data_IF_716044569920
#
_entry.id   IF_716044569920
#
_cell.length_a   1.000
_cell.length_b   1.000
_cell.length_c   1.000
_cell.angle_alpha   90.00
_cell.angle_beta   90.00
_cell.angle_gamma   90.00
#
_symmetry.space_group_name_H-M   'P 1'
#
loop_
_entity.id
_entity.type
_entity.pdbx_description
1 polymer ?
#
# COMPACT_ATOMS: atom_id res chain seq x y z
N UNK A 1 6.63 26.60 25.84
CA UNK A 1 4.91 25.95 25.64
C UNK A 1 4.61 25.26 24.24
N UNK A 2 4.76 24.14 23.74
CA UNK A 2 4.66 23.84 23.03
C UNK A 2 3.24 23.81 22.76
N UNK A 3 2.85 24.55 21.63
CA UNK A 3 1.66 24.97 21.04
C UNK A 3 1.17 23.89 19.69
N UNK A 4 0.19 23.22 19.41
CA UNK A 4 -0.07 22.18 19.02
C UNK A 4 -1.04 22.70 18.17
N UNK A 5 -1.29 22.52 16.76
CA UNK A 5 -2.25 22.69 15.58
C UNK A 5 -2.89 21.41 15.85
N UNK A 6 -4.09 21.42 15.27
CA UNK A 6 -4.80 20.15 15.00
C UNK A 6 -5.51 20.39 13.43
N UNK A 7 -5.25 19.57 12.86
CA UNK A 7 -6.15 19.53 11.44
C UNK A 7 -7.21 18.35 11.31
N UNK A 8 -8.47 18.57 10.88
CA UNK A 8 -9.12 17.28 10.70
C UNK A 8 -9.65 17.28 8.78
N UNK A 9 -9.29 16.08 8.77
CA UNK A 9 -9.42 15.63 7.41
C UNK A 9 -10.57 14.62 7.37
N UNK A 10 -11.48 15.24 6.46
CA UNK A 10 -12.73 14.15 6.07
C UNK A 10 -12.87 13.32 5.32
N UNK A 11 -12.44 12.37 5.22
CA UNK A 11 -11.74 11.06 4.30
C UNK A 11 -12.61 11.00 3.48
N UNK A 12 -14.35 10.90 4.19
CA UNK A 12 -15.43 10.40 2.71
C UNK A 12 -15.05 12.03 1.39
N UNK A 13 -14.76 13.04 1.57
CA UNK A 13 -14.97 14.15 1.07
C UNK A 13 -13.50 14.10 -0.13
N UNK A 14 -12.47 13.56 0.68
CA UNK A 14 -11.41 13.66 -0.09
C UNK A 14 -12.11 12.40 -1.12
N UNK A 15 -12.84 10.96 -1.14
CA UNK A 15 -12.94 10.19 -1.52
C UNK A 15 -13.73 10.72 -2.73
N UNK A 16 -14.60 11.67 -2.38
CA UNK A 16 -15.77 12.04 -3.54
C UNK A 16 -15.38 12.74 -4.32
N UNK A 17 -14.08 13.74 -4.43
CA UNK A 17 -13.43 14.32 -5.16
C UNK A 17 -12.45 14.29 -5.90
N UNK A 18 -11.33 12.53 -5.44
CA UNK A 18 -10.20 12.32 -5.36
C UNK A 18 -10.23 10.96 -5.97
N UNK A 19 -9.09 10.57 -7.17
CA UNK A 19 -8.60 9.25 -7.49
C UNK A 19 -8.46 8.94 -6.29
N UNK A 20 -8.57 8.04 -5.79
CA UNK A 20 -8.03 7.02 -4.38
C UNK A 20 -6.75 6.49 -5.00
N UNK A 21 -5.80 6.64 -6.11
CA UNK A 21 -4.53 5.80 -6.54
C UNK A 21 -3.54 7.10 -6.22
N UNK A 22 -4.48 8.52 -6.04
CA UNK A 22 -2.94 9.42 -6.77
C UNK A 22 -2.31 9.76 -4.81
N UNK A 23 -1.35 10.11 -5.08
CA UNK A 23 -1.05 11.13 -3.78
C UNK A 23 -1.20 12.54 -3.89
N UNK A 24 -1.95 13.00 -1.90
CA UNK A 24 -2.69 13.95 -2.27
C UNK A 24 -1.63 14.96 -1.45
N UNK A 25 -1.80 16.26 -1.49
CA UNK A 25 -0.61 17.05 -0.87
C UNK A 25 -0.55 18.41 -0.50
N UNK A 26 -1.33 18.53 0.69
CA UNK A 26 -2.13 19.97 1.40
C UNK A 26 -1.24 20.71 1.69
N UNK A 27 -1.53 21.94 0.74
CA UNK A 27 -0.62 23.13 0.80
C UNK A 27 -1.37 23.85 2.36
N UNK A 28 -0.70 23.97 3.35
CA UNK A 28 -1.11 24.80 4.49
C UNK A 28 -0.32 26.49 4.75
N UNK A 29 -1.20 27.12 4.95
CA UNK A 29 -0.11 28.83 4.88
C UNK A 29 -1.12 29.16 6.63
N UNK A 30 -0.02 29.73 7.16
CA UNK A 30 -0.13 30.41 8.64
C UNK A 30 -0.24 31.69 8.52
N UNK A 31 -1.42 32.09 8.48
CA UNK A 31 -2.16 33.59 7.90
C UNK A 31 -2.33 34.73 9.24
N UNK A 32 -2.25 34.14 10.19
CA UNK A 32 -2.38 35.19 11.26
C UNK A 32 -1.60 34.10 13.20
N UNK A 33 -1.36 34.71 13.68
CA UNK A 33 -0.89 34.51 15.28
C UNK A 33 -1.40 34.97 16.32
N UNK A 34 -1.73 34.36 17.29
CA UNK A 34 -2.18 36.09 18.53
C UNK A 34 -1.13 35.37 19.59
N UNK A 35 -0.59 36.20 19.76
CA UNK A 35 0.64 36.74 20.70
C UNK A 35 1.96 36.83 20.51
N UNK A 36 2.41 35.64 18.99
CA UNK A 36 4.14 36.18 19.08
C UNK A 36 3.95 36.62 17.28
N UNK A 37 5.23 37.33 16.97
CA UNK A 37 5.46 37.99 15.33
C UNK A 37 5.59 36.41 14.27
N UNK A 38 5.03 36.80 13.23
CA UNK A 38 4.92 35.76 12.37
C UNK A 38 6.40 36.22 12.06
N UNK A 39 7.42 34.58 12.05
CA UNK A 39 8.16 34.44 11.47
C UNK A 39 8.12 34.68 9.77
N UNK A 40 9.33 34.87 9.16
CA UNK A 40 9.67 35.09 7.35
C UNK A 40 8.44 33.96 6.88
N UNK A 41 8.06 34.87 5.14
CA UNK A 41 7.28 34.11 4.49
C UNK A 41 7.45 32.86 4.51
N UNK A 42 9.13 32.18 4.20
CA UNK A 42 9.26 31.03 3.82
C UNK A 42 8.84 30.13 4.83
N UNK A 43 8.63 30.46 6.48
CA UNK A 43 8.73 29.15 7.49
C UNK A 43 6.93 29.49 7.18
N UNK A 44 6.12 30.57 7.30
CA UNK A 44 4.74 30.45 6.90
C UNK A 44 4.07 29.32 6.00
N UNK A 45 4.41 28.75 5.34
CA UNK A 45 4.20 27.79 4.55
C UNK A 45 4.85 26.03 4.56
N UNK A 46 3.66 24.93 4.78
CA UNK A 46 3.81 23.87 4.76
C UNK A 46 3.19 23.09 3.87
N UNK A 47 4.02 21.90 3.13
CA UNK A 47 3.32 21.02 2.05
C UNK A 47 3.00 19.70 2.93
N UNK A 48 1.89 19.37 3.37
CA UNK A 48 1.16 18.18 4.41
C UNK A 48 1.14 17.05 3.37
N UNK A 49 2.00 16.07 3.34
CA UNK A 49 1.08 15.10 2.34
C UNK A 49 0.90 14.31 3.15
N UNK A 50 -0.39 13.65 2.58
CA UNK A 50 -1.42 12.79 3.24
C UNK A 50 -1.30 11.31 2.50
N UNK A 51 -1.11 10.53 3.50
CA UNK A 51 -0.95 9.08 2.86
C UNK A 51 -2.35 8.48 4.00
N UNK A 52 -2.59 7.45 3.49
CA UNK A 52 -3.55 6.19 4.08
C UNK A 52 -2.99 5.41 4.55
N UNK A 53 -3.08 4.55 5.43
CA UNK A 53 -2.64 3.44 6.01
C UNK A 53 -3.27 2.82 6.58
N UNK A 54 -3.51 1.53 6.94
CA UNK A 54 -3.95 0.25 7.82
C UNK A 54 -3.24 -0.55 7.68
N UNK A 55 -3.91 -1.59 8.75
CA UNK A 55 -2.70 -2.91 9.15
C UNK A 55 -2.06 -4.35 8.52
N UNK A 56 -2.17 -3.59 6.85
CA UNK A 56 -1.62 -4.53 6.17
C UNK A 56 -1.28 -3.21 4.67
N UNK A 57 -1.22 -2.36 4.62
CA UNK A 57 -0.57 -1.28 3.56
C UNK A 57 0.93 -1.32 4.13
N UNK A 58 1.47 -1.11 3.10
CA UNK A 58 3.21 -0.68 3.61
C UNK A 58 4.02 -1.83 2.12
N UNK A 59 5.34 -1.46 2.60
CA UNK A 59 6.35 -1.80 1.49
C UNK A 59 6.97 -3.66 1.86
N UNK A 60 6.11 -4.47 0.78
CA UNK A 60 6.83 -5.87 1.49
C UNK A 60 7.97 -6.14 0.78
N UNK A 61 8.75 -6.81 0.91
CA UNK A 61 10.01 -7.60 0.40
C UNK A 61 9.51 -9.50 0.24
N UNK A 62 10.13 -9.88 -0.82
CA UNK A 62 9.90 -11.73 -1.06
C UNK A 62 10.21 -11.50 -2.39
N UNK A 63 10.10 -12.63 -3.10
CA UNK A 63 9.95 -12.75 -4.49
C UNK A 63 8.58 -13.35 -5.12
N UNK A 64 8.56 -12.66 -6.63
CA UNK A 64 7.80 -12.53 -7.19
C UNK A 64 8.58 -12.65 -8.50
N UNK A 65 7.70 -13.43 -9.65
CA UNK A 65 7.92 -14.11 -11.17
C UNK A 65 6.59 -13.73 -11.96
N UNK A 66 7.02 -12.81 -12.72
CA UNK A 66 6.17 -12.47 -14.29
C UNK A 66 6.57 -13.41 -14.96
N UNK A 67 6.03 -13.97 -15.99
CA UNK A 67 5.97 -14.88 -17.52
C UNK A 67 5.36 -14.49 -18.42
N UNK A 68 5.74 -13.66 -19.47
CA UNK A 68 4.88 -13.62 -20.38
C UNK A 68 4.63 -15.10 -21.14
N UNK A 69 3.16 -15.30 -21.58
CA UNK A 69 2.41 -16.10 -21.75
C UNK A 69 3.31 -16.92 -22.91
N UNK A 70 3.21 -18.36 -23.27
CA UNK A 70 4.10 -18.80 -24.63
C UNK A 70 5.10 -18.54 -24.73
N UNK A 71 6.31 -18.42 -24.11
CA UNK A 71 7.51 -17.99 -24.09
C UNK A 71 8.03 -18.46 -22.86
N UNK A 72 9.31 -18.65 -23.12
CA UNK A 72 10.19 -18.70 -22.06
C UNK A 72 10.68 -17.56 -20.68
N UNK A 73 10.24 -16.41 -21.26
CA UNK A 73 10.90 -15.17 -20.76
C UNK A 73 10.32 -15.19 -19.86
N UNK A 74 11.10 -14.75 -18.32
CA UNK A 74 10.48 -14.33 -16.99
C UNK A 74 11.15 -13.09 -16.36
N UNK A 75 10.58 -12.55 -15.45
CA UNK A 75 11.14 -11.48 -14.89
C UNK A 75 10.87 -11.38 -13.42
N UNK A 76 12.43 -11.18 -12.50
CA UNK A 76 11.58 -11.69 -10.89
C UNK A 76 11.49 -10.06 -10.14
N UNK A 77 10.13 -9.71 -9.32
CA UNK A 77 10.58 -8.89 -8.41
C UNK A 77 11.31 -9.30 -6.95
N UNK A 78 11.55 -8.36 -6.06
CA UNK A 78 11.92 -8.66 -5.13
C UNK A 78 11.03 -7.95 -3.85
N UNK A 79 10.31 -7.25 -4.27
CA UNK A 79 9.17 -6.47 -3.63
C UNK A 79 8.00 -6.19 -3.81
N UNK A 80 7.40 -5.51 -3.18
CA UNK A 80 5.69 -4.97 -4.05
C UNK A 80 5.31 -4.43 -2.71
N UNK A 81 4.80 -2.96 -3.37
CA UNK A 81 4.41 -2.24 -2.05
C UNK A 81 2.51 -2.05 -2.22
N UNK A 82 1.76 -2.17 -0.78
CA UNK A 82 0.74 -2.05 -0.95
C UNK A 82 0.28 -0.73 -0.65
N UNK A 83 -0.49 0.13 -1.15
CA UNK A 83 -1.37 1.50 -0.71
C UNK A 83 -2.63 1.41 -0.24
N UNK A 84 -2.99 1.69 0.97
CA UNK A 84 -4.42 1.61 1.89
C UNK A 84 -5.46 2.56 1.03
N UNK A 85 -6.31 1.99 0.66
CA UNK A 85 -7.28 3.00 0.38
C UNK A 85 -8.35 3.48 1.12
N UNK A 86 -8.50 1.89 2.07
CA UNK A 86 -10.00 2.00 3.46
C UNK A 86 -9.00 1.44 4.46
N UNK A 87 -10.11 0.93 5.48
CA UNK A 87 -9.55 -0.03 6.47
C UNK A 87 -9.12 -1.34 6.10
N UNK A 88 -9.92 -2.18 5.04
CA UNK A 88 -10.10 -3.33 4.13
C UNK A 88 -9.35 -3.25 2.75
N UNK A 89 -9.24 -2.36 2.31
CA UNK A 89 -8.69 -2.35 0.36
C UNK A 89 -7.45 -1.77 0.94
N UNK A 90 -6.27 -2.38 -0.17
CA UNK A 90 -5.24 -1.69 -0.34
C UNK A 90 -5.56 -1.56 -2.25
N UNK A 91 -4.91 -0.84 -2.39
CA UNK A 91 -4.12 -1.44 -4.49
C UNK A 91 -2.76 -1.51 -4.20
N UNK A 92 -2.33 -2.35 -5.56
CA UNK A 92 -0.69 -2.22 -5.69
C UNK A 92 -1.05 -2.57 -6.82
N UNK A 93 0.36 -2.54 -8.46
CA UNK A 93 0.79 -2.29 -9.45
C UNK A 93 1.23 -3.87 -10.04
N UNK A 94 0.55 -4.19 -10.73
CA UNK A 94 0.73 -6.18 -11.26
C UNK A 94 2.44 -6.22 -11.41
N UNK A 95 2.61 -7.28 -11.16
CA UNK A 95 3.70 -7.56 -11.34
C UNK A 95 5.12 -6.92 -11.16
N UNK A 96 5.97 -6.18 -11.72
CA UNK A 96 7.06 -4.93 -11.65
C UNK A 96 6.78 -3.69 -11.86
N UNK A 97 5.38 -3.42 -12.19
CA UNK A 97 5.24 -2.45 -12.45
C UNK A 97 4.85 -1.57 -11.51
N UNK A 98 5.51 -0.19 -11.23
CA UNK A 98 5.66 0.93 -9.66
C UNK A 98 5.07 1.96 -10.86
N UNK A 99 4.69 3.18 -10.24
CA UNK A 99 5.19 4.49 -10.02
C UNK A 99 6.20 5.60 -11.02
N UNK A 100 7.05 4.91 -10.34
CA UNK A 100 8.24 5.19 -11.26
C UNK A 100 8.92 4.90 -12.07
N UNK A 101 8.69 3.77 -12.71
CA UNK A 101 8.95 2.74 -13.41
C UNK A 101 7.95 2.58 -14.62
N UNK A 102 6.34 3.13 -14.85
CA UNK A 102 5.59 2.49 -15.49
C UNK A 102 4.47 4.16 -15.94
N UNK A 103 4.94 4.59 -17.43
CA UNK A 103 3.97 5.71 -17.83
C UNK A 103 2.38 5.13 -17.60
N UNK A 104 1.63 5.97 -17.91
CA UNK A 104 0.34 5.14 -17.10
C UNK A 104 -0.34 4.28 -16.62
N UNK A 105 0.69 4.53 -14.88
CA UNK A 105 0.52 3.38 -14.14
C UNK A 105 -0.89 3.07 -13.28
N UNK A 106 -1.55 4.07 -13.56
CA UNK A 106 -3.35 3.61 -13.33
C UNK A 106 -3.58 2.71 -14.11
N UNK A 107 -3.59 2.36 -15.39
CA UNK A 107 -3.56 0.97 -16.34
C UNK A 107 -3.32 -0.43 -16.05
N UNK A 108 -2.53 0.11 -14.82
CA UNK A 108 -1.83 -1.54 -13.90
C UNK A 108 -2.44 -1.93 -12.64
N UNK A 109 -3.37 -1.06 -12.11
CA UNK A 109 -3.86 -1.12 -10.96
C UNK A 109 -4.46 -2.42 -10.43
N UNK A 110 -4.62 -2.89 -9.44
CA UNK A 110 -5.28 -4.49 -8.84
C UNK A 110 -5.77 -3.79 -7.07
N UNK A 111 -6.84 -3.84 -6.91
CA UNK A 111 -7.24 -4.07 -5.61
C UNK A 111 -7.25 -5.18 -4.42
N UNK A 112 -6.73 -5.17 -3.36
CA UNK A 112 -6.62 -6.02 -2.84
C UNK A 112 -7.96 -5.80 -1.49
N UNK A 113 -8.81 -6.64 -1.27
CA UNK A 113 -9.71 -6.50 -0.46
C UNK A 113 -10.06 -7.67 0.48
N UNK A 114 -9.88 -7.15 2.05
CA UNK A 114 -10.01 -7.90 3.55
C UNK A 114 -10.84 -8.27 3.78
N UNK A 115 -11.76 -9.39 3.91
CA UNK A 115 -13.28 -9.17 4.29
C UNK A 115 -12.88 -9.71 6.31
N UNK A 116 -13.64 -9.80 6.67
CA UNK A 116 -13.68 -9.75 8.26
C UNK A 116 -13.28 -11.39 9.21
N UNK A 117 -13.02 -12.24 7.95
CA UNK A 117 -12.96 -13.08 8.45
C UNK A 117 -10.94 -13.79 8.16
N UNK A 118 -10.49 -12.51 7.50
CA UNK A 118 -9.11 -12.04 6.98
C UNK A 118 -8.69 -12.81 5.58
N UNK A 119 -9.73 -13.43 4.49
CA UNK A 119 -9.35 -13.67 3.68
C UNK A 119 -9.60 -12.53 2.58
N UNK A 120 -8.59 -12.62 1.44
CA UNK A 120 -8.18 -11.35 0.61
C UNK A 120 -8.84 -11.85 -0.92
N UNK A 121 -9.19 -10.85 -1.37
CA UNK A 121 -9.65 -10.80 -2.64
C UNK A 121 -9.23 -10.08 -3.83
N UNK A 122 -8.85 -10.32 -4.69
CA UNK A 122 -8.12 -9.29 -5.79
C UNK A 122 -8.75 -9.06 -6.99
N UNK A 123 -9.56 -7.85 -7.36
CA UNK A 123 -10.21 -7.08 -8.43
C UNK A 123 -8.81 -5.72 -9.16
N UNK A 124 -9.39 -5.61 -10.61
CA UNK A 124 -9.20 -4.62 -10.74
C UNK A 124 -10.25 -4.27 -12.12
N UNK A 125 -10.44 -2.83 -11.85
CA UNK A 125 -11.51 -2.01 -12.32
C UNK A 125 -10.80 -1.33 -13.91
N UNK A 126 -9.65 -1.90 -14.05
CA UNK A 126 -9.34 -1.85 -15.37
C UNK A 126 -9.78 -2.51 -16.48
N UNK A 127 -10.43 -2.38 -16.96
CA UNK A 127 -10.68 -3.00 -18.10
C UNK A 127 -9.57 -3.87 -19.30
N UNK A 128 -8.83 -2.61 -19.89
CA UNK A 128 -7.77 -2.87 -20.38
C UNK A 128 -6.77 -3.80 -20.17
N UNK A 129 -6.68 -4.51 -18.52
CA UNK A 129 -5.70 -5.06 -17.83
C UNK A 129 -6.11 -6.46 -18.07
N UNK A 130 -7.49 -6.91 -18.37
CA UNK A 130 -7.72 -7.96 -18.54
C UNK A 130 -7.49 -8.94 -17.17
N UNK A 131 -7.45 -8.54 -15.64
CA UNK A 131 -7.52 -9.48 -14.14
C UNK A 131 -7.82 -10.81 -14.71
N UNK A 132 -7.13 -11.19 -14.32
CA UNK A 132 -7.93 -12.70 -13.50
C UNK A 132 -7.28 -13.10 -13.10
N UNK A 133 -8.10 -12.91 -11.34
CA UNK A 133 -7.15 -13.64 -10.64
C UNK A 133 -7.07 -15.40 -10.62
N UNK A 134 -6.17 -16.16 -9.88
CA UNK A 134 -5.90 -17.38 -9.63
C UNK A 134 -5.84 -17.60 -7.67
N UNK A 135 -5.04 -16.99 -7.21
CA UNK A 135 -5.36 -17.21 -5.95
C UNK A 135 -5.04 -15.76 -4.71
N UNK A 136 -5.12 -15.80 -3.75
CA UNK A 136 -4.62 -14.73 -3.05
C UNK A 136 -4.74 -15.17 -1.74
N UNK A 137 -3.37 -15.23 -0.76
CA UNK A 137 -3.92 -15.59 0.41
C UNK A 137 -2.66 -14.31 1.71
N UNK A 138 -3.45 -13.77 2.35
CA UNK A 138 -3.11 -12.93 3.80
C UNK A 138 -2.60 -13.82 5.19
N UNK A 139 -1.58 -14.32 5.75
CA UNK A 139 -1.21 -14.60 6.58
C UNK A 139 -0.36 -13.72 7.76
N UNK A 140 -1.05 -13.81 9.09
CA UNK A 140 -0.07 -12.59 10.19
C UNK A 140 0.61 -13.70 11.02
N UNK A 141 1.78 -13.46 11.33
CA UNK A 141 2.23 -14.63 12.55
C UNK A 141 2.96 -13.16 13.29
N UNK A 142 2.85 -13.67 14.28
CA UNK A 142 3.43 -12.71 15.86
C UNK A 142 4.57 -13.54 16.39
N UNK A 143 5.68 -12.38 16.85
CA UNK A 143 6.76 -13.38 17.24
C UNK A 143 7.41 -12.07 18.88
N UNK A 144 7.99 -12.52 19.25
CA UNK A 144 8.48 -12.29 20.42
C UNK A 144 9.65 -10.61 19.70
N UNK A 145 9.50 -9.40 20.44
CA UNK A 145 10.65 -8.53 20.05
C UNK A 145 11.72 -8.77 20.97
N UNK A 146 13.18 -9.43 20.60
CA UNK A 146 14.20 -9.37 21.79
C UNK A 146 14.41 -8.51 22.30
N UNK A 147 14.38 -7.40 21.16
CA UNK A 147 15.19 -6.20 21.80
C UNK A 147 14.12 -4.76 22.45
N UNK A 148 13.05 -5.21 22.27
CA UNK A 148 12.29 -4.36 23.53
C UNK A 148 10.99 -5.22 23.58
N UNK A 149 10.43 -5.47 24.65
CA UNK A 149 9.60 -6.19 25.42
C UNK A 149 8.28 -6.01 25.13
N UNK A 150 8.41 -4.59 25.51
CA UNK A 150 7.38 -3.52 25.05
C UNK A 150 6.22 -4.17 23.57
N UNK A 151 6.63 -4.70 23.15
CA UNK A 151 6.36 -4.81 21.08
C UNK A 151 6.22 -6.58 21.14
N UNK A 152 5.76 -7.11 20.51
CA UNK A 152 5.81 -7.68 19.63
C UNK A 152 6.17 -7.43 17.87
N UNK A 153 6.83 -8.71 16.99
CA UNK A 153 7.28 -8.28 15.76
C UNK A 153 5.88 -8.76 15.16
N UNK A 154 5.34 -8.35 14.07
CA UNK A 154 4.22 -8.26 13.14
C UNK A 154 4.81 -9.00 12.11
N UNK A 155 4.44 -9.96 11.61
CA UNK A 155 4.96 -10.52 9.89
C UNK A 155 3.73 -10.50 9.23
N UNK A 156 3.53 -10.12 8.26
CA UNK A 156 2.41 -9.99 7.34
C UNK A 156 2.86 -10.86 6.22
N UNK A 157 2.40 -11.53 5.09
CA UNK A 157 2.65 -12.56 4.30
C UNK A 157 1.84 -12.55 3.67
N UNK A 158 1.59 -11.81 2.04
CA UNK A 158 0.78 -12.34 1.31
C UNK A 158 1.45 -12.68 0.11
N UNK A 159 0.60 -13.86 0.10
CA UNK A 159 0.76 -14.75 -1.67
C UNK A 159 -0.44 -14.19 -2.82
N UNK A 160 0.13 -14.54 -3.86
CA UNK A 160 -0.38 -13.65 -4.81
C UNK A 160 -0.11 -14.67 -5.61
N UNK A 161 -1.21 -15.18 -6.90
CA UNK A 161 -1.35 -15.81 -7.81
C UNK A 161 -2.55 -14.81 -9.20
N UNK A 162 -2.13 -14.68 -10.62
CA UNK A 162 -3.09 -13.65 -11.53
C UNK A 162 -2.19 -13.90 -12.62
N UNK A 163 -3.12 -13.54 -13.67
CA UNK A 163 -2.99 -13.13 -14.83
C UNK A 163 -3.27 -11.94 -15.00
N UNK A 164 -2.86 -11.29 -16.42
CA UNK A 164 -2.97 -9.77 -16.71
C UNK A 164 -2.37 -9.05 -17.94
N UNK A 165 -2.60 -8.45 -19.01
CA UNK A 165 -3.00 -7.98 -20.29
C UNK A 165 -1.88 -7.01 -20.00
N UNK A 166 -0.87 -7.30 -20.15
CA UNK A 166 0.39 -5.78 -20.60
C UNK A 166 0.19 -5.41 -21.68
N UNK A 167 -0.29 -3.85 -21.87
CA UNK A 167 -0.47 -3.56 -23.25
C UNK A 167 1.04 -2.22 -23.69
N UNK A 168 2.12 -1.95 -22.45
CA UNK A 168 3.44 -1.44 -23.01
C UNK A 168 3.55 -1.24 -24.24
N UNK A 169 3.89 -0.54 -24.59
CA UNK A 169 5.00 -0.43 -25.99
C UNK A 169 4.34 -0.99 -27.54
N UNK A 170 2.76 -0.91 -27.51
CA UNK A 170 1.53 -0.92 -28.14
C UNK A 170 1.54 -2.61 -28.69
N UNK A 171 1.72 -3.44 -28.07
CA UNK A 171 2.07 -5.01 -27.78
C UNK A 171 0.92 -5.33 -26.80
N UNK A 172 0.20 -6.65 -27.14
CA UNK A 172 -1.16 -6.89 -26.20
C UNK A 172 -0.23 -8.36 -25.49
N UNK A 173 0.46 -8.28 -24.78
CA UNK A 173 0.92 -9.25 -23.71
C UNK A 173 0.31 -10.15 -23.06
N UNK A 174 -0.08 -11.29 -22.91
CA UNK A 174 -0.41 -11.37 -21.40
C UNK A 174 0.68 -12.03 -20.53
N UNK A 175 0.63 -12.08 -19.59
CA UNK A 175 1.66 -11.86 -18.77
C UNK A 175 0.84 -12.89 -17.19
N UNK A 176 1.54 -13.81 -16.82
CA UNK A 176 1.01 -14.36 -15.49
C UNK A 176 1.95 -14.18 -14.36
N UNK A 177 1.63 -13.99 -12.93
CA UNK A 177 2.15 -13.45 -12.12
C UNK A 177 2.06 -14.64 -10.59
N UNK A 178 3.11 -14.81 -10.45
CA UNK A 178 3.35 -15.83 -9.00
C UNK A 178 4.74 -15.42 -7.68
N UNK A 179 3.62 -15.00 -6.14
CA UNK A 179 4.44 -14.48 -5.43
C UNK A 179 4.10 -14.43 -4.33
N UNK A 180 5.38 -14.19 -3.47
CA UNK A 180 5.57 -14.30 -1.80
C UNK A 180 5.91 -12.97 -1.05
N UNK A 181 5.31 -12.05 -0.91
CA UNK A 181 6.17 -11.10 0.03
C UNK A 181 5.49 -11.00 1.53
N UNK A 182 6.68 -10.25 2.18
CA UNK A 182 6.49 -10.61 3.76
C UNK A 182 6.56 -8.85 4.51
N UNK A 183 5.81 -8.55 5.02
CA UNK A 183 6.32 -7.13 5.48
C UNK A 183 6.46 -7.43 7.01
N UNK A 184 7.11 -6.75 8.02
CA UNK A 184 7.37 -6.91 9.60
C UNK A 184 7.63 -5.35 10.48
N UNK A 185 6.73 -5.54 11.11
CA UNK A 185 6.64 -4.15 11.96
C UNK A 185 6.57 -4.58 13.32
N UNK A 186 6.77 -3.45 14.07
CA UNK A 186 6.80 -3.70 15.56
C UNK A 186 5.57 -3.20 16.43
N UNK A 187 4.82 -3.73 16.72
CA UNK A 187 3.62 -3.77 17.54
C UNK A 187 3.32 -3.95 19.40
N UNK A 188 2.78 -2.68 20.31
CA UNK A 188 2.70 -2.46 20.93
C UNK A 188 1.72 -4.11 21.68
N UNK A 189 2.64 -4.48 22.38
CA UNK A 189 1.58 -5.94 23.17
C UNK A 189 0.39 -5.79 23.99
N UNK A 190 0.07 -4.71 24.43
CA UNK A 190 -1.05 -4.32 24.87
C UNK A 190 -2.21 -4.15 24.14
N UNK A 191 -1.62 -3.44 22.94
CA UNK A 191 -3.14 -3.83 21.85
C UNK A 191 -3.10 -5.02 21.29
N UNK A 192 -2.36 -6.31 21.89
CA UNK A 192 -2.24 -7.45 21.29
C UNK A 192 -2.45 -8.41 22.25
N UNK A 193 -3.53 -8.91 23.21
CA UNK A 193 -3.48 -9.11 24.46
C UNK A 193 -3.51 -10.82 23.52
N UNK A 194 -4.05 -11.04 23.21
CA UNK A 194 -4.20 -12.51 22.77
C UNK A 194 -3.99 -12.76 21.43
N UNK A 195 -2.98 -12.03 20.87
CA UNK A 195 -2.15 -13.14 19.76
C UNK A 195 -1.65 -14.53 20.31
N UNK A 196 -1.57 -15.39 19.07
CA UNK A 196 -0.94 -16.46 19.49
C UNK A 196 0.34 -16.37 18.81
N UNK A 197 1.88 -16.64 20.21
CA UNK A 197 3.12 -15.75 19.47
C UNK A 197 3.88 -17.28 19.15
N UNK A 198 4.68 -17.09 18.07
CA UNK A 198 5.80 -18.62 17.51
C UNK A 198 6.40 -18.01 18.44
N UNK A 199 7.55 -19.16 18.82
CA UNK A 199 9.14 -19.08 19.39
C UNK A 199 9.85 -18.77 18.80
#
# INVERSE_FOLDING_TARGET
MNAAAYIHIDLNKIREVGNLYNDYVLPLRITSSTGEEMGANKYTKVLAHIGFKNDYSGIYSGKGVVTQQGTTYTTETTSTQLYAINNNTCYMFVGEKTRSNTTDYLNYVVEIERDDFGDITLTSHVDGLKFKPYSAKLSRKYTYNYTDQRYYTEITTIELAYEYQDSAQGESLMMSFEGTFSMSRDVLRVDYPNVDVEE
#
